data_IF_695482213750
#
_entry.id   IF_695482213750
#
_cell.length_a   1.000
_cell.length_b   1.000
_cell.length_c   1.000
_cell.angle_alpha   90.00
_cell.angle_beta   90.00
_cell.angle_gamma   90.00
#
_symmetry.space_group_name_H-M   'P 1'
#
loop_
_entity.id
_entity.type
_entity.pdbx_description
1 polymer ?
#
# COMPACT_ATOMS: atom_id res chain seq x y z
N UNK A 1 5.06 -10.68 -6.37
CA UNK A 1 4.94 -12.18 -7.26
C UNK A 1 5.80 -13.09 -7.81
N UNK A 2 6.63 -11.77 -8.52
CA UNK A 2 7.63 -13.13 -9.21
C UNK A 2 8.82 -13.96 -7.76
N UNK A 3 8.72 -13.03 -6.86
CA UNK A 3 9.76 -13.55 -5.56
C UNK A 3 9.40 -14.50 -5.51
N UNK A 4 7.70 -14.43 -5.02
CA UNK A 4 7.33 -15.66 -3.99
C UNK A 4 7.01 -16.68 -5.49
N UNK A 5 6.85 -16.65 -6.48
CA UNK A 5 7.03 -17.63 -7.22
C UNK A 5 8.10 -18.39 -7.31
N UNK A 6 9.40 -17.79 -7.48
CA UNK A 6 10.76 -18.18 -7.45
C UNK A 6 10.86 -18.72 -5.90
N UNK A 7 10.70 -18.42 -4.86
CA UNK A 7 10.73 -18.53 -3.38
C UNK A 7 9.52 -20.25 -3.10
N UNK A 8 8.43 -20.53 -4.02
CA UNK A 8 8.07 -21.83 -3.58
C UNK A 8 8.10 -22.63 -4.52
N UNK A 9 8.79 -22.15 -5.74
CA UNK A 9 9.33 -23.31 -6.62
C UNK A 9 10.83 -24.03 -6.03
N UNK A 10 11.61 -22.99 -4.91
CA UNK A 10 12.48 -23.58 -4.47
C UNK A 10 12.37 -24.12 -3.74
N UNK A 11 11.38 -24.77 -2.91
CA UNK A 11 10.69 -25.72 -2.01
C UNK A 11 10.17 -26.71 -2.91
N UNK A 12 10.67 -27.27 -3.76
CA UNK A 12 10.68 -28.30 -4.50
C UNK A 12 9.92 -29.67 -3.93
N UNK A 13 9.92 -29.38 -2.43
CA UNK A 13 9.12 -31.11 -1.70
C UNK A 13 7.95 -30.89 -0.92
N UNK A 14 7.36 -29.88 -1.00
CA UNK A 14 6.15 -29.63 -0.81
C UNK A 14 5.10 -30.11 -2.02
N UNK A 15 4.09 -30.50 -1.42
CA UNK A 15 2.86 -30.91 -2.47
C UNK A 15 2.41 -30.14 -2.73
N UNK A 16 1.86 -29.75 -4.11
CA UNK A 16 1.41 -28.63 -4.74
C UNK A 16 0.04 -27.71 -3.65
N UNK A 17 -0.59 -28.87 -3.01
CA UNK A 17 -1.43 -28.02 -1.86
C UNK A 17 -0.52 -26.93 -0.90
N UNK A 18 0.39 -27.46 -0.34
CA UNK A 18 1.05 -26.78 0.69
C UNK A 18 1.75 -25.16 -0.21
N UNK A 19 2.12 -25.71 -1.53
CA UNK A 19 2.92 -24.66 -2.19
C UNK A 19 1.68 -23.17 -2.64
N UNK A 20 0.34 -23.66 -2.93
CA UNK A 20 -0.64 -22.50 -3.16
C UNK A 20 -0.90 -22.35 -1.87
N UNK A 21 -1.01 -22.75 -0.89
CA UNK A 21 -1.25 -21.91 0.77
C UNK A 21 -0.04 -21.38 0.83
N UNK A 22 0.91 -21.54 1.37
CA UNK A 22 2.35 -20.67 1.15
C UNK A 22 2.08 -19.23 0.35
N UNK A 23 1.76 -19.63 -0.63
CA UNK A 23 1.69 -18.42 -1.95
C UNK A 23 0.40 -17.60 -1.38
N UNK A 24 -0.66 -17.89 -1.55
CA UNK A 24 -1.50 -17.08 -1.04
C UNK A 24 -1.08 -16.04 0.67
N UNK A 25 -0.71 -16.66 1.63
CA UNK A 25 -0.36 -16.10 2.62
C UNK A 25 0.62 -15.45 2.38
N UNK A 26 1.56 -15.25 1.53
CA UNK A 26 2.75 -14.14 1.17
C UNK A 26 2.25 -13.56 0.58
N UNK A 27 1.22 -13.66 -0.29
CA UNK A 27 0.59 -12.50 -1.54
C UNK A 27 -0.17 -11.43 -0.93
N UNK A 28 -1.26 -12.32 0.35
CA UNK A 28 -2.06 -11.71 1.45
C UNK A 28 -1.57 -10.72 2.58
N UNK A 29 -0.30 -11.15 2.66
CA UNK A 29 0.22 -10.86 3.59
C UNK A 29 1.03 -9.28 3.57
N UNK A 30 1.52 -9.61 1.84
CA UNK A 30 2.40 -8.31 1.34
C UNK A 30 1.35 -7.44 0.87
N UNK A 31 -0.05 -7.96 0.09
CA UNK A 31 -1.10 -7.05 -0.07
C UNK A 31 -1.17 -6.06 1.46
N UNK A 32 -1.79 -6.54 2.15
CA UNK A 32 -2.18 -5.75 3.07
C UNK A 32 -1.45 -4.96 3.87
N UNK A 33 -0.03 -5.08 4.04
CA UNK A 33 1.07 -4.14 4.61
C UNK A 33 1.41 -2.98 3.26
N UNK A 34 1.08 -3.41 2.27
CA UNK A 34 1.72 -2.34 1.21
C UNK A 34 0.07 -1.68 1.47
N UNK A 35 -0.85 -2.11 1.44
CA UNK A 35 -2.74 -1.68 1.49
C UNK A 35 -2.61 -0.56 2.73
N UNK A 36 -2.27 -0.99 3.88
CA UNK A 36 -2.18 -0.02 4.78
C UNK A 36 -0.71 1.15 4.99
N UNK A 37 0.36 0.94 4.36
CA UNK A 37 1.23 1.96 4.33
C UNK A 37 0.54 2.97 3.04
N UNK A 38 0.32 2.38 2.12
CA UNK A 38 -0.39 3.47 0.95
C UNK A 38 -1.73 4.25 1.61
N UNK A 39 -2.77 3.55 2.67
CA UNK A 39 -3.71 3.98 3.36
C UNK A 39 -2.94 5.17 4.02
N UNK A 40 -2.21 4.85 4.85
CA UNK A 40 -1.73 5.68 6.19
C UNK A 40 -0.78 6.83 5.09
N UNK A 41 -0.57 6.95 4.17
CA UNK A 41 0.52 8.02 3.04
C UNK A 41 -0.82 9.28 2.82
N UNK A 42 -2.06 8.50 2.85
CA UNK A 42 -3.10 9.74 2.11
C UNK A 42 -3.33 11.10 3.10
N UNK A 43 -3.02 12.14 2.62
CA UNK A 43 -2.56 13.25 3.45
C UNK A 43 -4.60 13.60 3.99
N UNK A 44 -5.24 12.98 4.70
CA UNK A 44 -6.25 13.36 5.20
C UNK A 44 -6.35 12.70 7.02
N UNK A 45 -6.03 13.62 7.72
CA UNK A 45 -6.40 13.28 9.44
C UNK A 45 -7.84 12.07 9.36
N UNK A 46 -7.88 10.78 10.12
CA UNK A 46 -6.34 10.51 11.14
C UNK A 46 -5.40 10.01 10.49
N UNK A 47 -4.46 10.19 9.48
CA UNK A 47 -3.96 9.10 8.82
C UNK A 47 -2.47 9.88 9.00
N UNK A 48 -1.72 9.16 9.19
CA UNK A 48 0.03 9.37 8.99
C UNK A 48 0.29 10.75 7.98
N UNK A 49 -0.08 10.35 6.67
CA UNK A 49 0.32 11.16 5.62
C UNK A 49 -0.20 12.32 5.95
N UNK A 50 -1.55 13.09 6.92
CA UNK A 50 -1.95 14.39 7.10
C UNK A 50 -0.46 15.04 7.82
N UNK A 51 0.16 14.12 8.72
CA UNK A 51 1.70 15.01 9.47
C UNK A 51 2.58 15.22 8.68
N UNK A 52 2.79 14.15 7.58
CA UNK A 52 3.64 14.41 6.18
C UNK A 52 3.70 16.12 5.74
N UNK A 53 2.22 15.55 5.68
CA UNK A 53 1.80 17.50 4.68
C UNK A 53 1.79 18.52 5.29
N UNK A 54 1.35 18.32 6.39
CA UNK A 54 1.74 19.58 7.63
C UNK A 54 2.95 19.71 7.71
N UNK A 55 4.16 19.13 7.67
CA UNK A 55 5.21 19.59 7.37
C UNK A 55 6.04 20.63 6.62
N UNK A 56 5.02 20.34 5.53
CA UNK A 56 5.60 21.09 4.44
C UNK A 56 4.35 22.31 3.96
N UNK A 57 3.49 22.77 4.78
CA UNK A 57 2.76 23.28 4.98
C UNK A 57 3.53 24.92 5.78
N UNK A 58 2.88 26.06 5.17
CA UNK A 58 3.75 27.33 5.79
C UNK A 58 2.97 27.80 7.04
N UNK A 59 3.28 28.49 8.13
CA UNK A 59 2.63 28.52 9.30
C UNK A 59 1.06 28.64 9.58
N UNK A 60 0.59 29.51 8.26
CA UNK A 60 -0.98 30.00 8.21
C UNK A 60 -1.82 28.47 7.39
N UNK A 61 -1.00 27.72 7.02
CA UNK A 61 -1.76 26.38 6.06
C UNK A 61 -1.97 25.15 7.35
N UNK A 62 -0.66 25.45 8.30
CA UNK A 62 -1.00 24.50 9.52
C UNK A 62 -2.22 25.22 10.54
N UNK A 63 -2.14 26.00 10.58
CA UNK A 63 -3.47 26.76 11.48
C UNK A 63 -4.61 26.87 11.22
N UNK A 64 -5.00 27.00 9.20
CA UNK A 64 -6.36 26.58 9.12
C UNK A 64 -6.59 24.77 8.65
N UNK A 65 -5.21 24.28 8.80
CA UNK A 65 -5.85 22.40 8.69
C UNK A 65 -6.09 22.22 10.38
N UNK A 66 -5.09 22.49 11.27
CA UNK A 66 -6.18 22.35 13.07
C UNK A 66 -6.95 22.76 13.09
N UNK A 67 -7.20 23.96 12.80
CA UNK A 67 -9.34 24.37 13.03
C UNK A 67 -9.77 23.53 12.28
N UNK A 68 -9.92 23.06 10.82
CA UNK A 68 -10.43 22.32 10.41
C UNK A 68 -10.44 20.85 10.15
N UNK A 69 -9.72 20.88 11.55
CA UNK A 69 -9.88 19.46 11.16
C UNK A 69 -11.01 18.29 11.55
N UNK A 70 -12.34 18.49 12.26
CA UNK A 70 -13.31 18.13 12.26
C UNK A 70 -14.20 17.93 10.90
N UNK A 71 -13.75 18.74 10.03
CA UNK A 71 -14.65 18.51 8.55
C UNK A 71 -13.72 17.69 7.96
N UNK A 72 -12.22 17.24 8.01
CA UNK A 72 -11.70 16.58 7.54
C UNK A 72 -11.89 15.19 8.27
N UNK A 73 -12.04 14.98 9.68
CA UNK A 73 -13.05 13.86 9.94
C UNK A 73 -13.97 13.17 9.40
N UNK A 74 -14.78 14.15 8.68
CA UNK A 74 -16.39 14.16 8.93
C UNK A 74 -15.73 13.73 7.03
N UNK A 75 -15.43 14.04 6.39
CA UNK A 75 -14.75 14.00 4.85
C UNK A 75 -14.42 12.06 4.98
N UNK A 76 -13.68 12.03 5.51
CA UNK A 76 -13.05 10.83 5.64
C UNK A 76 -13.84 9.70 6.29
N UNK A 77 -14.82 9.76 6.52
CA UNK A 77 -16.35 9.05 7.32
C UNK A 77 -17.05 9.33 6.29
N UNK A 78 -17.56 10.13 5.32
CA UNK A 78 -18.23 9.89 4.37
C UNK A 78 -17.75 8.90 3.31
N UNK A 79 -16.37 9.07 2.87
CA UNK A 79 -16.02 8.42 1.52
C UNK A 79 -16.18 7.39 2.06
N UNK A 80 -15.41 6.44 3.65
CA UNK A 80 -15.90 5.57 3.57
C UNK A 80 -17.07 5.03 3.57
N UNK A 81 -18.21 5.38 3.81
CA UNK A 81 -19.29 5.48 4.37
C UNK A 81 -20.45 4.97 3.30
N UNK A 82 -19.71 5.99 1.67
CA UNK A 82 -20.65 6.28 0.82
C UNK A 82 -19.99 4.84 -0.35
N UNK A 83 -18.77 4.29 0.15
CA UNK A 83 -17.85 3.47 -0.57
C UNK A 83 -16.68 4.15 -1.59
N UNK A 84 -16.99 5.69 -1.65
CA UNK A 84 -15.74 6.20 -2.69
C UNK A 84 -14.41 5.72 -2.42
N UNK A 85 -14.27 5.22 -1.26
CA UNK A 85 -12.93 4.93 -1.00
C UNK A 85 -12.50 3.94 -1.87
N UNK A 86 -13.25 2.94 -2.66
CA UNK A 86 -12.42 2.04 -3.67
C UNK A 86 -12.60 2.93 -4.96
N UNK A 87 -13.13 3.80 -5.39
CA UNK A 87 -12.96 4.53 -6.71
C UNK A 87 -11.25 5.09 -6.18
N UNK A 88 -11.42 5.88 -5.06
CA UNK A 88 -9.82 6.49 -4.68
C UNK A 88 -8.66 5.59 -4.49
N UNK A 89 -8.64 4.48 -4.05
CA UNK A 89 -7.75 4.04 -3.55
C UNK A 89 -7.27 2.74 -4.96
N UNK A 90 -8.39 2.08 -5.75
CA UNK A 90 -7.91 1.54 -6.64
C UNK A 90 -6.92 2.10 -7.32
N UNK A 91 -6.86 3.14 -8.10
CA UNK A 91 -5.88 3.34 -9.09
C UNK A 91 -4.35 3.73 -8.03
N UNK A 92 -4.50 4.06 -7.07
CA UNK A 92 -3.37 4.25 -5.97
C UNK A 92 -2.23 2.80 -5.83
N UNK A 93 -3.12 2.15 -5.46
CA UNK A 93 -2.68 0.66 -5.30
C UNK A 93 -2.46 -0.24 -6.70
N UNK A 94 -3.10 0.00 -7.64
CA UNK A 94 -2.20 -0.58 -8.64
C UNK A 94 -1.22 0.01 -9.16
N UNK A 95 -1.11 1.44 -8.99
CA UNK A 95 0.13 1.96 -9.69
C UNK A 95 1.48 1.47 -8.28
N UNK A 96 1.22 1.48 -7.41
CA UNK A 96 2.21 0.76 -6.29
C UNK A 96 2.35 -0.67 -6.22
N UNK A 97 1.32 -1.56 -6.63
CA UNK A 97 1.86 -3.14 -6.97
C UNK A 97 2.77 -2.84 -8.28
N UNK A 98 2.00 -2.09 -9.18
CA UNK A 98 3.04 -2.12 -10.40
C UNK A 98 4.01 -1.68 -10.40
N UNK A 99 4.93 -0.81 -10.05
CA UNK A 99 5.61 -0.29 -9.64
C UNK A 99 7.17 -1.07 -8.42
N UNK A 100 6.24 -1.89 -8.00
CA UNK A 100 6.83 -2.81 -6.96
C UNK A 100 7.40 -3.94 -7.57
N UNK A 101 6.48 -4.81 -8.85
CA UNK A 101 6.58 -5.73 -9.33
C UNK A 101 7.83 -5.78 -10.22
N UNK A 102 7.60 -4.43 -10.67
CA UNK A 102 9.17 -4.06 -11.80
C UNK A 102 10.06 -3.56 -11.05
N UNK A 103 10.34 -2.93 -10.17
CA UNK A 103 11.21 -2.98 -9.20
C UNK A 103 12.13 -4.30 -8.80
N UNK A 104 11.34 -5.48 -8.13
CA UNK A 104 11.21 -6.55 -7.99
C UNK A 104 11.69 -7.47 -9.57
N UNK A 105 11.22 -7.48 -10.20
CA UNK A 105 12.06 -7.93 -11.91
C UNK A 105 13.22 -7.32 -11.94
N UNK A 106 13.22 -6.04 -12.44
CA UNK A 106 14.67 -5.65 -12.35
C UNK A 106 15.30 -5.96 -11.24
N UNK A 107 15.54 -6.63 -9.97
CA UNK A 107 16.30 -7.17 -8.95
C UNK A 107 16.46 -8.27 -8.95
N UNK A 108 15.55 -9.05 -9.16
CA UNK A 108 16.10 -10.64 -9.95
C UNK A 108 16.77 -10.43 -11.28
N UNK A 109 16.45 -9.46 -12.00
CA UNK A 109 17.43 -10.19 -13.73
C UNK A 109 18.82 -9.39 -13.13
N UNK A 110 18.71 -8.53 -12.18
CA UNK A 110 20.24 -7.64 -11.89
C UNK A 110 20.93 -9.21 -11.26
N UNK A 111 20.17 -9.45 -10.02
CA UNK A 111 20.78 -11.11 -9.62
C UNK A 111 21.07 -12.13 -10.44
N UNK A 112 20.57 -12.50 -11.27
CA UNK A 112 20.99 -13.69 -12.34
C UNK A 112 21.65 -13.23 -13.01
N UNK A 113 21.90 -12.37 -13.40
CA UNK A 113 23.46 -12.08 -14.28
C UNK A 113 25.09 -12.07 -13.48
N UNK A 114 24.71 -12.24 -12.17
CA UNK A 114 25.84 -12.45 -11.36
C UNK A 114 26.33 -14.06 -11.15
#
# INVERSE_FOLDING_TARGET
>A
YYAVFVATNALGALTLQWQQVIYYIVVYTISINIGLGVFNLIPLPPLDGSKILMHFLPAKGKEWFYNNQQIFYIVFLLIWITGLSSVVLQPIFGAVFSGMNWFVEKLFKLLSLI
#
